data_IF_586948872628
#
_entry.id   IF_586948872628
#
_cell.length_a   1.000
_cell.length_b   1.000
_cell.length_c   1.000
_cell.angle_alpha   90.00
_cell.angle_beta   90.00
_cell.angle_gamma   90.00
#
_symmetry.space_group_name_H-M   'P 1'
#
loop_
_entity.id
_entity.type
_entity.pdbx_description
1 polymer ?
#
# COMPACT_ATOMS: atom_id res chain seq x y z
N UNK A 1 3.49 -11.28 -29.33
CA UNK A 1 3.74 -11.31 -28.45
C UNK A 1 3.69 -10.18 -27.53
N UNK A 2 3.71 -10.40 -26.49
CA UNK A 2 3.44 -9.37 -25.09
C UNK A 2 5.20 -9.19 -25.26
N UNK A 3 5.41 -7.56 -24.79
CA UNK A 3 6.76 -7.34 -24.60
C UNK A 3 6.79 -7.33 -23.17
N UNK A 4 8.30 -7.14 -22.40
CA UNK A 4 8.60 -7.29 -21.13
C UNK A 4 8.47 -5.92 -20.71
N UNK A 5 8.16 -4.65 -21.59
CA UNK A 5 7.31 -3.39 -21.03
C UNK A 5 6.23 -3.26 -21.27
N UNK A 6 4.96 -4.21 -21.24
CA UNK A 6 4.05 -4.66 -21.44
C UNK A 6 3.46 -5.14 -20.27
N UNK A 7 3.97 -6.04 -20.03
CA UNK A 7 4.23 -7.22 -18.97
C UNK A 7 4.14 -5.84 -17.72
N UNK A 8 5.34 -5.37 -17.82
CA UNK A 8 5.55 -4.23 -15.97
C UNK A 8 4.49 -3.21 -16.22
N UNK A 9 4.29 -2.87 -17.19
CA UNK A 9 2.81 -1.96 -17.12
C UNK A 9 1.75 -2.88 -16.70
N UNK A 10 1.23 -3.81 -17.12
CA UNK A 10 0.18 -4.87 -16.52
C UNK A 10 0.70 -4.38 -14.92
N UNK A 11 1.73 -4.91 -14.35
CA UNK A 11 2.31 -5.50 -12.91
C UNK A 11 2.04 -3.69 -12.38
N UNK A 12 2.23 -2.90 -13.04
CA UNK A 12 1.92 -1.03 -12.35
C UNK A 12 0.50 -1.05 -12.31
N UNK A 13 -0.34 -1.53 -13.41
CA UNK A 13 -1.71 -1.27 -13.48
C UNK A 13 -2.38 -1.85 -11.93
N UNK A 14 -1.98 -3.47 -11.89
CA UNK A 14 -2.43 -3.99 -10.65
C UNK A 14 -2.08 -3.49 -9.35
N UNK A 15 -0.73 -3.04 -9.28
CA UNK A 15 -0.12 -2.08 -7.94
C UNK A 15 -1.40 -0.57 -7.98
N UNK A 16 -1.44 -0.44 -9.13
CA UNK A 16 -2.20 1.38 -8.76
C UNK A 16 -3.87 0.85 -8.40
N UNK A 17 -4.53 -0.32 -8.66
CA UNK A 17 -5.38 -1.04 -7.78
C UNK A 17 -5.47 -1.22 -6.67
N UNK A 18 -4.45 -2.04 -6.06
CA UNK A 18 -4.16 -2.61 -4.70
C UNK A 18 -3.91 -0.86 -4.09
N UNK A 19 -3.05 0.10 -4.92
CA UNK A 19 -3.45 1.14 -3.94
C UNK A 19 -4.30 2.19 -3.67
N UNK A 20 -5.28 2.20 -4.72
CA UNK A 20 -6.54 3.00 -4.54
C UNK A 20 -7.32 1.82 -3.31
N UNK A 21 -7.37 0.37 -3.34
CA UNK A 21 -7.77 -0.02 -1.99
C UNK A 21 -7.06 0.68 -0.49
N UNK A 22 -6.07 0.82 -0.50
CA UNK A 22 -5.25 1.11 0.64
C UNK A 22 -5.57 2.72 0.94
N UNK A 23 -5.88 3.45 -0.20
CA UNK A 23 -6.26 4.97 0.14
C UNK A 23 -7.87 4.90 0.55
N UNK A 24 -8.63 4.16 0.36
CA UNK A 24 -9.64 3.82 0.93
C UNK A 24 -9.51 4.02 2.17
N UNK A 25 -8.56 2.58 3.16
CA UNK A 25 -7.89 2.76 4.57
C UNK A 25 -7.54 4.06 5.10
N UNK A 26 -6.83 4.42 4.48
CA UNK A 26 -6.38 5.49 4.69
C UNK A 26 -7.64 6.90 4.92
N UNK A 27 -8.45 7.07 3.84
CA UNK A 27 -9.26 8.22 3.94
C UNK A 27 -10.22 7.55 4.94
N UNK A 28 -10.60 6.22 5.71
CA UNK A 28 -11.28 5.87 6.66
C UNK A 28 -10.32 6.83 7.97
N UNK A 29 -9.30 6.06 8.06
CA UNK A 29 -8.92 6.45 9.27
C UNK A 29 -8.48 7.77 9.66
N UNK A 30 -8.12 8.48 8.50
CA UNK A 30 -7.94 9.85 8.76
C UNK A 30 -8.97 10.24 9.28
N UNK A 31 -10.20 10.36 8.91
CA UNK A 31 -11.27 10.89 9.11
C UNK A 31 -11.98 10.61 10.52
N UNK A 32 -11.51 9.08 11.24
CA UNK A 32 -12.17 8.51 12.22
C UNK A 32 -12.33 9.70 13.39
N UNK A 33 -13.19 9.85 14.04
CA UNK A 33 -12.84 10.25 15.35
C UNK A 33 -12.22 10.11 16.35
N UNK A 34 -11.61 8.37 16.87
CA UNK A 34 -10.45 7.56 17.28
C UNK A 34 -9.06 8.72 17.06
N UNK A 35 -8.88 9.07 16.13
CA UNK A 35 -7.54 9.51 15.49
C UNK A 35 -7.68 10.83 16.43
N UNK A 36 -7.85 11.54 17.04
CA UNK A 36 -8.26 12.81 17.76
C UNK A 36 -7.36 12.09 19.31
N UNK A 37 -8.05 10.95 20.04
CA UNK A 37 -7.28 10.04 21.14
C UNK A 37 -6.37 9.38 20.67
N UNK A 38 -6.03 8.54 19.42
CA UNK A 38 -5.06 7.95 19.21
C UNK A 38 -4.52 8.43 18.05
N UNK A 39 -3.23 9.24 18.32
CA UNK A 39 -2.53 10.16 17.18
C UNK A 39 -1.62 8.75 16.53
N UNK A 40 -1.48 7.80 17.20
CA UNK A 40 -0.63 6.39 16.79
C UNK A 40 -1.35 6.28 15.10
N UNK A 41 -2.63 6.17 15.13
CA UNK A 41 -3.02 6.04 14.04
C UNK A 41 -2.74 6.21 12.39
N UNK A 42 -2.16 7.76 12.86
CA UNK A 42 -1.73 8.57 11.80
C UNK A 42 -0.57 7.87 11.15
N UNK A 43 -0.24 7.01 11.72
CA UNK A 43 1.06 6.18 10.73
C UNK A 43 0.36 5.76 10.01
N UNK A 44 -0.15 4.73 9.64
CA UNK A 44 -0.90 4.14 8.32
C UNK A 44 -1.51 5.42 6.99
N UNK A 45 -1.84 6.16 7.86
CA UNK A 45 -2.32 7.53 6.73
C UNK A 45 -1.13 7.99 5.86
N UNK A 46 0.20 8.26 6.80
CA UNK A 46 0.93 8.94 6.59
C UNK A 46 1.95 8.07 5.43
N UNK A 47 2.01 6.53 5.75
CA UNK A 47 2.26 5.57 4.71
C UNK A 47 1.98 5.10 3.77
N UNK A 48 0.91 5.51 3.74
CA UNK A 48 -0.33 5.08 2.73
C UNK A 48 0.15 6.76 1.46
N UNK A 49 0.01 7.65 1.85
CA UNK A 49 -0.08 8.89 1.64
C UNK A 49 1.33 8.96 0.40
N UNK A 50 2.27 9.18 1.46
CA UNK A 50 4.41 8.71 0.99
C UNK A 50 4.25 7.72 0.05
N UNK A 51 3.95 6.58 -0.32
CA UNK A 51 3.81 5.26 -0.70
C UNK A 51 2.64 5.81 -2.10
N UNK A 52 1.47 5.98 -1.92
CA UNK A 52 1.10 6.80 -3.01
C UNK A 52 2.10 7.83 -4.39
N UNK A 53 2.06 8.86 -3.38
CA UNK A 53 2.73 10.20 -4.19
C UNK A 53 4.13 9.55 -4.79
N UNK A 54 4.92 8.56 -3.81
CA UNK A 54 5.74 8.59 -4.49
C UNK A 54 5.52 7.72 -6.02
N UNK A 55 4.88 6.67 -5.91
CA UNK A 55 4.68 5.70 -7.20
C UNK A 55 3.83 6.44 -7.83
N UNK A 56 3.01 7.37 -8.04
CA UNK A 56 2.87 8.23 -8.84
C UNK A 56 3.84 8.80 -10.05
N UNK A 57 4.79 9.42 -9.86
CA UNK A 57 6.37 9.63 -9.98
C UNK A 57 6.65 8.53 -11.20
N UNK A 58 6.09 7.42 -11.18
CA UNK A 58 6.73 6.44 -12.00
C UNK A 58 5.93 5.78 -13.11
N UNK A 59 4.61 6.33 -12.62
CA UNK A 59 3.30 5.35 -13.88
C UNK A 59 4.14 5.53 -15.49
N UNK A 60 5.00 6.18 -15.49
CA UNK A 60 5.43 6.08 -17.81
C UNK A 60 6.80 5.41 -17.48
N UNK A 61 7.15 4.90 -16.33
CA UNK A 61 8.50 4.13 -15.99
C UNK A 61 8.29 2.89 -15.05
N UNK A 62 7.89 1.81 -15.81
CA UNK A 62 7.14 0.48 -15.44
C UNK A 62 8.58 0.46 -14.40
N UNK A 63 9.57 -0.26 -14.84
CA UNK A 63 11.02 -0.81 -14.54
C UNK A 63 11.41 0.09 -13.32
N UNK A 64 10.92 1.53 -13.12
CA UNK A 64 11.53 2.56 -12.26
C UNK A 64 10.37 2.49 -11.38
N UNK A 65 9.30 2.38 -11.49
CA UNK A 65 8.16 1.85 -10.43
C UNK A 65 8.68 0.79 -9.97
N UNK A 66 8.76 -0.29 -10.04
CA UNK A 66 9.25 -1.51 -9.41
C UNK A 66 10.43 -1.22 -8.51
N UNK A 67 11.15 -0.47 -9.12
CA UNK A 67 12.43 -0.01 -8.11
C UNK A 67 12.06 0.83 -7.35
N UNK A 68 10.89 2.16 -6.77
CA UNK A 68 10.19 2.98 -6.07
C UNK A 68 9.51 2.02 -5.18
N UNK A 69 8.71 0.92 -5.38
CA UNK A 69 7.69 -0.05 -4.74
C UNK A 69 8.45 -1.10 -3.84
N UNK A 70 9.88 -1.23 -4.30
CA UNK A 70 10.82 -1.91 -3.74
C UNK A 70 11.47 -1.02 -2.51
N UNK A 71 11.26 0.63 -2.83
CA UNK A 71 11.91 1.23 -1.54
C UNK A 71 10.67 1.83 -0.51
N UNK A 72 9.81 2.16 -0.85
CA UNK A 72 8.81 2.49 -0.20
C UNK A 72 8.12 0.94 0.49
N UNK A 73 7.88 -0.35 0.30
CA UNK A 73 7.07 -1.48 0.53
C UNK A 73 7.69 -1.53 1.96
N UNK A 74 8.58 -1.55 2.60
CA UNK A 74 9.32 -2.16 3.73
C UNK A 74 8.81 -0.42 5.16
N UNK A 75 8.51 0.46 4.34
CA UNK A 75 7.91 1.46 5.44
C UNK A 75 6.59 0.76 5.45
N UNK A 76 5.97 0.38 4.44
CA UNK A 76 4.33 0.23 4.38
C UNK A 76 4.03 -0.92 5.20
N UNK A 77 4.69 -1.72 4.91
CA UNK A 77 4.45 -2.69 6.31
C UNK A 77 4.84 -2.63 7.53
N UNK A 78 5.73 -2.05 7.81
CA UNK A 78 6.01 -1.50 9.64
C UNK A 78 4.88 -0.66 9.81
N UNK A 79 4.28 0.18 9.27
CA UNK A 79 2.89 1.17 9.36
C UNK A 79 1.72 0.30 9.17
N UNK A 80 2.08 -0.76 8.59
CA UNK A 80 0.59 -1.79 8.65
C UNK A 80 0.67 -2.58 10.03
N UNK A 81 1.88 -3.00 9.97
CA UNK A 81 2.04 -4.02 11.33
C UNK A 81 1.45 -3.43 12.66
N UNK A 82 2.13 -1.93 12.78
CA UNK A 82 1.82 -0.95 13.85
C UNK A 82 0.05 -1.25 14.26
N UNK A 83 -0.24 -0.39 12.54
CA UNK A 83 -2.05 -0.60 12.91
C UNK A 83 -2.86 -1.29 13.07
N UNK A 84 -2.21 -2.61 12.75
CA UNK A 84 -2.70 -3.99 13.21
C UNK A 84 -2.53 -3.96 14.67
N UNK A 85 -1.84 -3.46 15.49
CA UNK A 85 -1.72 -3.45 17.07
C UNK A 85 -2.76 -2.53 17.60
N UNK A 86 -2.22 -1.80 17.12
CA UNK A 86 -3.30 0.00 17.36
C UNK A 86 -4.57 0.04 17.64
N UNK A 87 -5.22 0.05 16.19
CA UNK A 87 -6.35 -0.40 15.69
C UNK A 87 -7.39 -0.94 16.50
N UNK A 88 -7.08 -1.78 17.47
CA UNK A 88 -7.99 -2.56 18.08
C UNK A 88 -7.64 -2.01 19.98
N UNK A 89 -6.75 -1.51 20.16
CA UNK A 89 -7.17 -0.39 21.18
C UNK A 89 -7.81 1.01 20.79
N UNK A 90 -7.79 1.40 19.99
CA UNK A 90 -8.70 2.88 19.48
C UNK A 90 -10.01 1.99 19.55
N UNK A 91 -10.68 1.03 18.66
CA UNK A 91 -12.01 0.84 18.24
C UNK A 91 -11.50 -0.85 18.15
N UNK A 92 -13.11 -1.30 18.72
CA UNK A 92 -13.27 -2.38 18.33
C UNK A 92 -14.38 -2.76 17.05
N UNK A 93 -14.67 -1.40 16.37
CA UNK A 93 -15.73 -1.73 15.63
C UNK A 93 -15.19 -2.26 14.72
N UNK A 94 -16.58 -3.00 13.44
CA UNK A 94 -16.48 -3.44 12.22
C UNK A 94 -15.71 -3.08 11.40
N UNK A 95 -15.51 -1.38 10.97
CA UNK A 95 -14.81 -0.48 10.25
C UNK A 95 -12.89 -0.65 10.62
N UNK A 96 -12.82 -0.19 12.09
CA UNK A 96 -11.11 -0.51 12.45
C UNK A 96 -10.58 -2.85 12.39
N UNK A 97 -11.90 -3.28 12.34
CA UNK A 97 -11.29 -4.73 11.58
C UNK A 97 -11.32 -5.39 10.54
N UNK A 98 -11.67 -4.27 9.72
CA UNK A 98 -11.82 -4.52 7.95
C UNK A 98 -11.29 -3.42 7.67
N UNK A 99 -10.62 -2.11 8.13
CA UNK A 99 -9.54 -1.57 7.58
C UNK A 99 -8.25 -2.14 7.52
N UNK A 100 -7.98 -2.87 8.89
CA UNK A 100 -6.83 -3.81 9.07
C UNK A 100 -6.40 -5.24 7.98
N UNK A 101 -7.96 -5.65 7.87
CA UNK A 101 -7.55 -6.49 6.92
C UNK A 101 -7.65 -6.13 5.90
N UNK A 102 -7.84 -5.60 4.94
CA UNK A 102 -8.11 -4.37 3.73
C UNK A 102 -6.14 -4.05 3.37
N UNK A 103 -5.96 -3.10 4.74
CA UNK A 103 -4.36 -2.62 4.13
C UNK A 103 -3.46 -3.89 4.65
N UNK A 104 -3.42 -5.02 5.53
CA UNK A 104 -2.64 -6.25 5.63
C UNK A 104 -2.54 -7.21 4.37
N UNK A 105 -4.15 -7.14 3.39
CA UNK A 105 -4.28 -7.76 1.93
C UNK A 105 -3.18 -6.60 1.05
N UNK A 106 -3.50 -5.69 1.27
CA UNK A 106 -2.86 -4.59 0.07
C UNK A 106 -1.54 -4.55 0.35
N UNK A 107 -0.81 -4.76 1.60
CA UNK A 107 0.63 -5.39 1.55
C UNK A 107 1.13 -6.35 1.40
N UNK A 108 0.74 -7.18 1.53
CA UNK A 108 0.65 -8.78 1.02
C UNK A 108 1.19 -8.72 -0.97
N UNK A 109 -0.64 -8.24 -1.27
CA UNK A 109 -0.38 -8.28 -3.15
C UNK A 109 0.71 -7.36 -3.72
N UNK A 110 1.01 -6.42 -3.10
CA UNK A 110 2.17 -5.08 -3.64
C UNK A 110 3.88 -5.91 -3.43
N UNK A 111 3.52 -6.89 -2.30
CA UNK A 111 5.02 -7.66 -2.46
C UNK A 111 5.09 -8.59 -3.21
N UNK A 112 3.69 -9.35 -3.59
CA UNK A 112 3.85 -10.44 -4.67
C UNK A 112 4.12 -9.56 -5.91
N UNK A 113 3.62 -8.45 -6.19
CA UNK A 113 3.39 -7.85 -7.31
C UNK A 113 4.97 -7.10 -7.76
N UNK A 114 5.39 -7.24 -6.32
CA UNK A 114 7.27 -6.57 -6.33
C UNK A 114 7.73 -7.76 -6.84
N UNK A 115 7.96 -8.81 -6.08
CA UNK A 115 8.73 -9.97 -6.57
C UNK A 115 8.81 -10.35 -8.43
N UNK A 116 7.39 -10.34 -8.46
CA UNK A 116 6.82 -10.65 -9.68
C UNK A 116 7.36 -9.57 -11.13
N UNK A 117 7.44 -8.11 -10.92
CA UNK A 117 8.09 -7.22 -11.69
C UNK A 117 9.57 -7.07 -11.55
N UNK A 118 10.05 -7.82 -10.71
CA UNK A 118 11.56 -8.20 -10.44
C UNK A 118 11.69 -9.39 -11.60
N UNK A 119 11.26 -10.56 -11.59
CA UNK A 119 11.66 -11.72 -12.17
C UNK A 119 11.53 -11.32 -13.60
N UNK A 120 10.62 -10.47 -14.59
CA UNK A 120 10.35 -10.08 -15.38
C UNK A 120 11.35 -9.17 -15.96
N UNK A 121 12.02 -8.84 -14.84
CA UNK A 121 13.17 -7.44 -14.84
C UNK A 121 14.76 -7.98 -15.30
N UNK A 122 14.61 -9.18 -14.74
CA UNK A 122 16.15 -10.29 -15.01
C UNK A 122 15.87 -11.47 -15.43
N UNK A 123 14.56 -11.70 -16.31
CA UNK A 123 14.68 -12.74 -17.74
C UNK A 123 14.88 -12.04 -19.20
#
# INVERSE_FOLDING_TARGET
>A
MVTTEDQLSEIVDECQDVMAHAWMVRTFVKHSEEVEDFPELMGVVRAVFDTSRALETRLQDPAGYIKMLGKKIGRMRRATEQFRGDAPLASTHTNFVQAVRSIDLCVTRLEELLVAGRDIQSA
#
